data_IF_305943930100
#
_entry.id   IF_305943930100
#
_cell.length_a   1.000
_cell.length_b   1.000
_cell.length_c   1.000
_cell.angle_alpha   90.00
_cell.angle_beta   90.00
_cell.angle_gamma   90.00
#
_symmetry.space_group_name_H-M   'P 1'
#
loop_
_entity.id
_entity.type
_entity.pdbx_description
1 polymer ?
#
# COMPACT_ATOMS: atom_id res chain seq x y z
N UNK A 1 -14.39 5.59 8.31
CA UNK A 1 -13.46 5.17 7.56
C UNK A 1 -12.62 6.03 7.61
N UNK A 2 -11.17 6.25 6.37
CA UNK A 2 -9.96 6.53 6.53
C UNK A 2 -10.36 7.96 6.40
N UNK A 3 -11.53 8.88 6.10
CA UNK A 3 -11.34 10.10 5.63
C UNK A 3 -10.35 10.77 5.05
N UNK A 4 -9.55 9.97 4.14
CA UNK A 4 -8.72 10.38 3.31
C UNK A 4 -8.97 11.46 2.21
N UNK A 5 -8.21 12.22 1.50
CA UNK A 5 -8.88 13.78 0.33
C UNK A 5 -8.31 12.32 -0.64
N UNK A 6 -9.50 12.48 -1.62
CA UNK A 6 -9.32 12.00 -3.15
C UNK A 6 -8.67 12.80 -3.75
N UNK A 7 -7.76 11.81 -4.05
CA UNK A 7 -6.22 13.23 -5.58
C UNK A 7 -7.52 13.52 -6.54
N UNK A 8 -7.35 14.46 -6.91
CA UNK A 8 -8.10 15.10 -8.10
C UNK A 8 -7.83 13.90 -9.28
N UNK A 9 -6.73 13.66 -10.12
CA UNK A 9 -6.93 12.55 -10.49
C UNK A 9 -7.57 11.51 -10.89
N UNK A 10 -8.36 11.19 -9.73
CA UNK A 10 -9.18 10.15 -9.36
C UNK A 10 -11.03 11.19 -9.68
N UNK A 11 -10.81 12.41 -9.00
CA UNK A 11 -12.39 12.90 -8.76
C UNK A 11 -12.64 13.29 -10.48
N UNK A 12 -11.43 14.27 -10.93
CA UNK A 12 -12.05 15.05 -11.99
C UNK A 12 -12.29 14.41 -12.96
N UNK A 13 -11.92 13.01 -13.79
CA UNK A 13 -12.35 12.47 -14.51
C UNK A 13 -13.72 12.21 -14.42
N UNK A 14 -14.38 11.74 -13.34
CA UNK A 14 -15.87 11.37 -13.13
C UNK A 14 -16.59 12.65 -13.44
N UNK A 15 -16.29 13.80 -13.03
CA UNK A 15 -17.00 14.86 -12.65
C UNK A 15 -16.95 15.30 -14.04
N UNK A 16 -15.95 15.17 -14.98
CA UNK A 16 -16.03 15.88 -16.37
C UNK A 16 -17.01 14.41 -17.28
N UNK A 17 -17.50 13.66 -16.67
CA UNK A 17 -18.05 12.45 -17.48
C UNK A 17 -17.47 11.32 -18.01
N UNK A 18 -16.30 11.36 -18.01
CA UNK A 18 -15.37 10.26 -18.26
C UNK A 18 -14.99 9.25 -17.33
N UNK A 19 -16.34 8.51 -17.28
CA UNK A 19 -15.88 7.39 -15.71
C UNK A 19 -14.79 5.97 -15.84
N UNK A 20 -14.48 5.81 -17.16
CA UNK A 20 -13.47 4.96 -17.63
C UNK A 20 -14.23 4.42 -18.70
N UNK A 21 -13.95 2.90 -18.85
CA UNK A 21 -14.50 1.87 -19.81
C UNK A 21 -16.14 2.04 -20.30
N UNK A 22 -16.84 2.31 -19.57
CA UNK A 22 -18.01 3.36 -20.15
C UNK A 22 -17.94 3.97 -20.95
N UNK A 23 -17.65 4.82 -20.48
CA UNK A 23 -17.61 6.20 -21.74
C UNK A 23 -16.58 6.19 -22.47
N UNK A 24 -15.77 5.29 -22.98
CA UNK A 24 -14.61 5.21 -23.63
C UNK A 24 -13.38 6.06 -23.27
N UNK A 25 -13.51 6.65 -22.09
CA UNK A 25 -12.31 7.30 -21.31
C UNK A 25 -12.92 7.51 -19.75
N UNK A 26 -11.96 7.41 -19.33
CA UNK A 26 -11.08 7.69 -17.49
C UNK A 26 -10.03 8.39 -17.51
N UNK A 27 -9.33 7.16 -16.74
CA UNK A 27 -7.89 7.74 -16.44
C UNK A 27 -7.35 7.25 -17.69
N UNK A 28 -7.75 6.06 -18.13
CA UNK A 28 -6.95 5.74 -20.04
C UNK A 28 -7.99 6.13 -20.78
N UNK A 29 -7.74 6.06 -21.97
CA UNK A 29 -8.44 6.02 -23.15
C UNK A 29 -8.97 4.73 -23.30
N UNK A 30 -10.25 4.37 -23.76
CA UNK A 30 -10.75 2.52 -24.13
C UNK A 30 -11.13 2.69 -25.55
N UNK A 31 -10.26 1.90 -26.01
CA UNK A 31 -10.61 1.68 -27.81
C UNK A 31 -11.01 0.05 -27.38
N UNK A 32 -11.88 -0.87 -28.23
CA UNK A 32 -12.68 -2.05 -28.22
C UNK A 32 -12.40 -2.77 -27.42
N UNK A 33 -12.73 -2.09 -26.70
CA UNK A 33 -13.04 -2.58 -24.62
C UNK A 33 -11.46 -2.74 -24.04
N UNK A 34 -10.41 -2.37 -24.53
CA UNK A 34 -8.89 -2.35 -24.12
C UNK A 34 -8.97 -1.25 -23.78
N UNK A 35 -7.89 -0.49 -22.18
CA UNK A 35 -7.35 0.43 -22.33
C UNK A 35 -6.13 0.58 -22.97
N UNK A 36 -6.23 2.00 -23.65
CA UNK A 36 -4.97 2.44 -24.70
C UNK A 36 -3.96 2.93 -23.24
N UNK A 37 -2.73 2.00 -22.86
CA UNK A 37 -2.07 2.95 -22.34
C UNK A 37 -0.68 4.13 -22.99
N UNK A 38 -0.58 5.41 -22.57
CA UNK A 38 0.22 6.09 -23.03
C UNK A 38 1.82 5.63 -22.92
N UNK A 39 2.20 5.80 -24.12
CA UNK A 39 4.03 5.84 -23.87
C UNK A 39 4.42 6.51 -22.67
N UNK A 40 5.32 5.35 -22.19
CA UNK A 40 5.78 6.25 -20.90
C UNK A 40 7.14 7.44 -21.75
N UNK A 41 7.13 8.65 -21.11
CA UNK A 41 7.48 9.69 -21.53
C UNK A 41 9.02 8.90 -21.18
N UNK A 42 9.91 9.11 -22.36
CA UNK A 42 11.37 8.93 -22.47
C UNK A 42 11.64 9.74 -21.41
N UNK A 43 13.11 9.63 -20.36
CA UNK A 43 13.58 10.24 -19.23
C UNK A 43 12.65 10.03 -18.05
N UNK A 44 11.37 9.76 -18.08
CA UNK A 44 10.53 9.65 -16.71
C UNK A 44 11.38 8.34 -15.63
N UNK A 45 11.89 9.11 -14.09
CA UNK A 45 12.19 8.54 -13.34
C UNK A 45 10.95 8.19 -12.23
N UNK A 46 11.08 7.52 -11.77
CA UNK A 46 9.68 7.42 -10.59
C UNK A 46 10.34 7.83 -9.61
N UNK A 47 9.93 8.87 -8.34
CA UNK A 47 10.20 8.92 -7.11
C UNK A 47 10.95 7.87 -6.18
N UNK A 48 12.05 8.01 -5.57
CA UNK A 48 12.82 6.95 -5.18
C UNK A 48 12.11 6.57 -4.11
N UNK A 49 10.93 7.00 -3.46
CA UNK A 49 10.09 6.46 -2.24
C UNK A 49 9.24 5.89 -2.68
N UNK A 50 9.03 5.81 -4.12
CA UNK A 50 7.47 5.06 -4.62
C UNK A 50 7.26 3.76 -3.96
N UNK A 51 7.95 2.63 -3.85
CA UNK A 51 8.21 1.69 -3.22
C UNK A 51 7.07 2.06 -1.62
N UNK A 52 8.05 2.51 -0.82
CA UNK A 52 7.78 2.72 0.70
C UNK A 52 5.91 2.96 0.40
N UNK A 53 6.07 4.37 -0.74
CA UNK A 53 4.60 4.82 -0.38
C UNK A 53 3.41 3.97 -0.75
N UNK A 54 3.34 2.87 -1.55
CA UNK A 54 2.77 1.77 -2.11
C UNK A 54 2.95 0.88 -0.58
N UNK A 55 3.91 -0.05 -0.24
CA UNK A 55 4.09 -1.03 0.38
C UNK A 55 3.64 -0.93 1.98
N UNK A 56 4.50 0.20 2.65
CA UNK A 56 4.06 1.00 3.80
C UNK A 56 2.91 0.72 4.59
N UNK A 57 1.89 1.16 3.85
CA UNK A 57 0.57 1.44 4.35
C UNK A 57 -0.25 0.13 4.39
N UNK A 58 0.50 -0.86 3.47
CA UNK A 58 -0.45 -2.08 3.52
C UNK A 58 0.10 -2.75 5.26
N UNK A 59 1.52 -2.62 5.08
CA UNK A 59 2.04 -3.14 6.52
C UNK A 59 1.92 -2.80 7.38
N UNK A 60 1.67 -1.26 7.41
CA UNK A 60 0.96 -0.44 9.02
C UNK A 60 -0.50 -0.92 9.47
N UNK A 61 -1.21 -1.41 8.08
CA UNK A 61 -2.48 -1.94 8.22
C UNK A 61 -3.09 -3.01 8.67
N UNK A 62 -1.68 -4.18 7.90
CA UNK A 62 -1.60 -5.50 8.71
C UNK A 62 -1.00 -5.44 10.14
N UNK A 63 -0.58 -4.48 10.66
CA UNK A 63 0.41 -4.58 11.92
C UNK A 63 -1.09 -4.29 13.10
N UNK A 64 -1.81 -3.38 12.26
CA UNK A 64 -3.19 -2.58 12.96
C UNK A 64 -4.49 -4.09 13.09
N UNK A 65 -4.05 -4.44 12.06
CA UNK A 65 -5.46 -5.67 12.41
C UNK A 65 -5.03 -6.97 13.43
N UNK A 66 -3.59 -6.94 13.88
CA UNK A 66 -2.55 -7.78 14.63
C UNK A 66 -3.12 -7.48 15.82
N UNK A 67 -2.87 -5.79 15.69
CA UNK A 67 -2.89 -5.15 17.20
C UNK A 67 -4.30 -5.13 17.71
N UNK A 68 -4.84 -5.28 16.81
CA UNK A 68 -6.85 -4.67 17.31
C UNK A 68 -7.23 -6.40 17.29
N UNK A 69 -6.53 -7.52 17.31
CA UNK A 69 -7.23 -8.96 17.30
C UNK A 69 -8.24 -9.13 16.05
N UNK A 70 -8.19 -8.16 14.84
CA UNK A 70 -9.01 -8.80 13.61
C UNK A 70 -8.23 -10.02 13.10
N UNK A 71 -7.46 -10.49 13.31
CA UNK A 71 -6.69 -11.75 13.29
C UNK A 71 -5.66 -11.88 15.04
N UNK A 72 -5.42 -13.42 14.88
CA UNK A 72 -4.99 -13.26 16.09
C UNK A 72 -3.69 -14.20 15.98
N UNK A 73 -3.39 -14.32 14.88
CA UNK A 73 -2.20 -15.34 14.60
C UNK A 73 -1.47 -14.65 12.90
N UNK A 74 0.15 -15.05 13.37
CA UNK A 74 0.81 -13.79 12.26
C UNK A 74 0.43 -14.63 11.19
N UNK A 75 0.75 -15.86 10.90
CA UNK A 75 0.52 -17.22 9.41
C UNK A 75 -0.70 -16.77 8.53
N UNK A 76 -1.66 -16.36 9.74
CA UNK A 76 -2.74 -16.48 9.55
C UNK A 76 -3.29 -15.11 9.06
N UNK A 77 -2.20 -13.92 9.31
CA UNK A 77 -2.33 -12.44 8.19
C UNK A 77 -1.87 -12.79 7.25
N UNK A 78 -0.64 -13.09 7.55
CA UNK A 78 0.38 -13.15 6.08
C UNK A 78 -0.37 -14.33 4.81
N UNK A 79 -1.15 -15.43 5.25
CA UNK A 79 -1.91 -16.04 4.10
C UNK A 79 -2.76 -15.38 3.37
N UNK A 80 -3.55 -14.79 4.74
CA UNK A 80 -5.00 -13.68 4.25
C UNK A 80 -4.39 -12.53 2.94
N UNK A 81 -3.25 -12.13 3.81
CA UNK A 81 -3.06 -11.06 2.88
C UNK A 81 -2.90 -11.43 1.59
N UNK A 82 -1.92 -12.60 1.33
CA UNK A 82 -1.38 -12.67 0.25
C UNK A 82 -2.29 -13.55 -0.88
N UNK A 83 -3.23 -14.12 -0.43
CA UNK A 83 -4.72 -14.55 -0.56
C UNK A 83 -5.77 -13.53 -1.37
N UNK A 84 -5.56 -12.71 -0.31
CA UNK A 84 -6.28 -11.27 -0.75
C UNK A 84 -6.50 -10.79 -1.43
N UNK A 85 -4.91 -10.12 -1.54
CA UNK A 85 -4.69 -8.98 -2.07
C UNK A 85 -3.85 -9.10 -3.51
N UNK A 86 -3.20 -10.69 -3.48
CA UNK A 86 -1.98 -10.69 -4.47
C UNK A 86 -0.43 -10.32 -3.85
N UNK A 87 -0.55 -10.18 -2.55
CA UNK A 87 1.10 -9.47 -2.04
C UNK A 87 1.59 -11.17 -2.69
N UNK A 88 2.68 -10.34 -2.89
CA UNK A 88 4.32 -11.63 -3.27
C UNK A 88 4.52 -12.56 -2.42
N UNK A 89 4.04 -13.59 -2.73
CA UNK A 89 4.54 -15.03 -1.93
C UNK A 89 5.35 -15.21 -1.87
N UNK A 90 6.70 -15.11 -2.57
CA UNK A 90 7.86 -14.93 -2.49
C UNK A 90 8.38 -14.09 -1.13
N UNK A 91 8.05 -13.18 -0.57
CA UNK A 91 8.22 -12.23 0.52
C UNK A 91 7.64 -13.19 1.82
N UNK A 92 6.87 -14.23 1.56
CA UNK A 92 6.66 -14.68 3.01
C UNK A 92 5.19 -14.25 3.79
N UNK A 93 4.85 -12.88 3.37
CA UNK A 93 3.36 -12.11 3.46
C UNK A 93 4.22 -10.62 4.24
N UNK A 94 3.03 -9.87 4.71
CA UNK A 94 3.50 -8.65 4.90
C UNK A 94 4.00 -8.83 6.64
N UNK A 95 4.44 -9.75 7.68
CA UNK A 95 4.71 -9.95 8.87
C UNK A 95 5.68 -10.45 9.22
N UNK A 96 5.65 -11.52 7.81
CA UNK A 96 7.38 -12.24 7.37
C UNK A 96 8.78 -10.89 7.10
N UNK A 97 7.74 -10.04 5.58
CA UNK A 97 8.19 -9.03 5.22
C UNK A 97 9.18 -7.34 6.47
N UNK A 98 8.15 -7.68 7.56
CA UNK A 98 8.50 -6.62 8.54
C UNK A 98 9.54 -7.45 9.49
N UNK A 99 9.41 -8.62 9.71
CA UNK A 99 10.52 -9.38 10.63
C UNK A 99 12.04 -9.38 9.48
N UNK A 100 12.21 -9.69 8.37
CA UNK A 100 13.28 -9.43 7.85
C UNK A 100 13.54 -8.45 7.29
N UNK A 101 12.97 -7.50 7.08
CA UNK A 101 13.45 -5.60 7.26
C UNK A 101 13.52 -5.23 8.60
N UNK A 102 13.29 -5.67 9.43
CA UNK A 102 13.04 -4.71 10.88
C UNK A 102 12.19 -3.79 10.98
N UNK A 103 11.14 -3.82 12.18
CA UNK A 103 10.07 -3.26 12.15
C UNK A 103 10.56 -1.94 12.56
N UNK A 104 11.71 -1.65 13.20
CA UNK A 104 12.10 -0.05 13.73
C UNK A 104 12.37 0.39 12.43
N UNK A 105 13.32 0.02 11.16
CA UNK A 105 13.39 0.78 10.42
C UNK A 105 12.32 0.86 9.42
N UNK A 106 11.85 0.00 9.79
CA UNK A 106 9.79 0.32 8.33
C UNK A 106 9.29 1.59 9.29
N UNK A 107 9.30 1.63 10.76
CA UNK A 107 8.49 3.11 11.65
C UNK A 107 9.27 4.23 11.23
N UNK A 108 10.41 3.99 11.04
CA UNK A 108 11.55 5.34 10.30
C UNK A 108 11.34 5.54 9.68
N UNK A 109 10.49 5.04 8.31
CA UNK A 109 10.51 5.19 6.82
C UNK A 109 8.76 5.95 6.82
N UNK A 110 8.11 5.17 7.83
CA UNK A 110 6.73 5.57 7.88
C UNK A 110 6.45 6.85 8.39
N UNK A 111 7.57 7.21 9.59
CA UNK A 111 7.54 8.96 10.03
C UNK A 111 7.96 9.59 9.12
N UNK A 112 9.01 9.22 8.56
CA UNK A 112 9.58 10.09 7.42
C UNK A 112 8.72 10.26 6.27
N UNK A 113 7.82 9.22 5.93
CA UNK A 113 6.71 9.64 5.22
C UNK A 113 5.37 10.75 5.68
N UNK A 114 5.34 10.19 6.65
CA UNK A 114 4.47 11.19 7.68
C UNK A 114 4.44 12.50 7.34
N UNK A 115 5.95 13.00 7.55
CA UNK A 115 6.43 14.42 7.52
C UNK A 115 6.62 15.11 6.35
N UNK A 116 6.13 14.41 4.97
CA UNK A 116 6.51 14.73 4.05
C UNK A 116 4.83 14.54 3.50
N UNK A 117 4.32 13.48 3.62
CA UNK A 117 3.02 12.99 3.12
C UNK A 117 1.47 13.20 3.94
N UNK A 118 1.68 13.72 5.33
CA UNK A 118 0.80 13.58 5.71
C UNK A 118 0.58 12.23 6.52
N UNK A 119 -0.55 12.75 7.62
CA UNK A 119 -1.13 11.77 8.70
C UNK A 119 -0.99 10.23 8.07
N UNK A 120 -2.09 9.75 7.15
CA UNK A 120 -1.86 9.00 6.08
C UNK A 120 -0.70 7.75 6.64
N UNK A 121 0.30 8.43 6.84
CA UNK A 121 1.47 7.57 6.77
C UNK A 121 2.24 7.12 8.46
N UNK A 122 0.97 7.86 8.98
CA UNK A 122 1.00 7.66 10.80
C UNK A 122 1.81 6.33 10.93
N UNK A 123 2.40 6.14 11.81
CA UNK A 123 2.63 4.62 12.25
C UNK A 123 1.68 4.06 13.42
N UNK A 124 0.58 3.16 12.84
CA UNK A 124 -0.37 2.67 13.89
C UNK A 124 -0.05 1.85 14.77
N UNK A 125 -0.87 2.10 16.32
CA UNK A 125 -0.27 1.10 17.48
C UNK A 125 -0.42 -0.04 16.60
N UNK A 126 1.20 -0.91 17.72
CA UNK A 126 1.63 -2.56 17.55
C UNK A 126 2.41 -2.39 16.93
N UNK A 127 3.31 -1.87 16.13
CA UNK A 127 4.77 -1.80 16.07
C UNK A 127 5.75 -2.01 16.96
N UNK A 128 5.42 -1.97 18.09
CA UNK A 128 6.23 -2.51 19.44
C UNK A 128 6.14 -3.97 19.52
N UNK A 129 5.08 -4.93 18.65
CA UNK A 129 4.92 -6.12 19.19
C UNK A 129 5.70 -6.83 19.30
N UNK A 130 6.19 -7.99 20.16
CA UNK A 130 7.62 -8.70 19.93
C UNK A 130 7.13 -10.10 18.87
N UNK A 131 5.71 -10.07 18.05
CA UNK A 131 5.43 -10.71 17.22
C UNK A 131 6.25 -10.03 15.98
N UNK A 132 6.54 -8.91 15.85
CA UNK A 132 7.24 -8.07 14.57
C UNK A 132 8.94 -8.60 14.69
N UNK A 133 9.23 -9.33 15.77
CA UNK A 133 10.72 -9.52 15.57
C UNK A 133 11.11 -10.59 15.21
N UNK A 134 12.26 -10.68 14.36
CA UNK A 134 12.40 -12.12 13.91
C UNK A 134 13.27 -12.90 14.96
N UNK A 135 13.80 -13.87 14.54
CA UNK A 135 14.47 -15.08 16.20
C UNK A 135 15.85 -13.72 16.07
N UNK A 136 15.98 -13.54 17.09
CA UNK A 136 17.40 -13.13 18.01
C UNK A 136 18.44 -14.30 17.80
N UNK A 137 19.08 -13.56 16.33
CA UNK A 137 20.36 -14.62 16.17
C UNK A 137 21.21 -14.40 17.43
#
# INVERSE_FOLDING_TARGET
FLGLPIPAALSAPPEAGKRGKKDGQGLYKWENGKAVKPEVANGYQAPSDLEDRLVLPLLNEAVACLHDGVVSDTDLLDAGVIFGTGFAPFRGGPIEYIKATGADALVEKLRALQGRYGDRFAPRPGWDSPLLRGPTA
#
